data_IF_797861060204
#
_entry.id   IF_797861060204
#
_cell.length_a   1.000
_cell.length_b   1.000
_cell.length_c   1.000
_cell.angle_alpha   90.00
_cell.angle_beta   90.00
_cell.angle_gamma   90.00
#
_symmetry.space_group_name_H-M   'P 1'
#
loop_
_entity.id
_entity.type
_entity.pdbx_description
1 polymer ?
#
# COMPACT_ATOMS: atom_id res chain seq x y z
N UNK A 1 -22.62 -8.02 16.08
CA UNK A 1 -21.73 -6.99 16.74
C UNK A 1 -21.10 -6.84 15.98
N UNK A 2 -21.27 -5.13 15.38
CA UNK A 2 -20.80 -4.12 14.54
C UNK A 2 -19.30 -3.70 14.94
N UNK A 3 -18.39 -4.57 14.03
CA UNK A 3 -17.07 -3.71 14.22
C UNK A 3 -16.72 -2.88 13.05
N UNK A 4 -17.42 -1.65 13.87
CA UNK A 4 -17.18 -0.55 13.55
C UNK A 4 -15.70 -0.36 13.36
N UNK A 5 -14.74 -1.01 12.94
CA UNK A 5 -13.30 -0.74 11.98
C UNK A 5 -12.94 1.52 12.18
N UNK A 6 -13.06 1.79 13.35
CA UNK A 6 -12.70 2.99 13.14
C UNK A 6 -11.61 3.98 12.14
N UNK A 7 -12.18 4.35 10.96
CA UNK A 7 -11.51 5.07 10.03
C UNK A 7 -10.00 5.35 10.79
N UNK A 8 -8.97 5.12 9.87
CA UNK A 8 -7.82 5.20 10.43
C UNK A 8 -7.61 6.74 11.23
N UNK A 9 -7.01 6.81 12.35
CA UNK A 9 -7.00 7.74 12.95
C UNK A 9 -5.59 8.60 12.24
N UNK A 10 -5.63 9.86 11.54
CA UNK A 10 -4.85 10.08 10.85
C UNK A 10 -4.22 11.24 11.84
N UNK A 11 -3.07 10.35 12.76
CA UNK A 11 -2.41 11.84 13.45
C UNK A 11 -1.94 13.19 12.82
N UNK A 12 -0.65 13.28 13.63
CA UNK A 12 -0.09 14.94 12.27
C UNK A 12 0.47 14.37 11.16
N UNK A 13 -0.10 13.23 10.30
CA UNK A 13 0.40 13.18 8.73
C UNK A 13 0.04 14.17 7.82
N UNK A 14 1.14 14.66 7.36
CA UNK A 14 0.66 15.65 6.26
C UNK A 14 -0.30 14.72 5.18
N UNK A 15 -1.40 15.47 5.19
CA UNK A 15 -2.18 15.00 3.65
C UNK A 15 -1.81 15.05 2.51
N UNK A 16 -2.18 14.61 2.02
CA UNK A 16 -1.29 14.65 0.11
C UNK A 16 -2.61 15.79 -0.14
N UNK A 17 -1.58 15.99 -1.56
CA UNK A 17 -2.13 17.15 -2.14
C UNK A 17 -1.94 16.98 -3.74
N UNK A 18 -3.26 17.56 -4.28
CA UNK A 18 -3.51 17.46 -5.87
C UNK A 18 -4.25 16.06 -6.17
N UNK A 19 -4.18 15.25 -7.30
CA UNK A 19 -4.83 14.37 -7.68
C UNK A 19 -4.48 13.11 -6.49
N UNK A 20 -5.70 12.06 -6.60
CA UNK A 20 -5.50 10.55 -6.23
C UNK A 20 -4.39 10.47 -7.06
N UNK A 21 -3.27 9.55 -6.39
CA UNK A 21 -2.40 8.61 -7.14
C UNK A 21 -1.92 7.76 -6.30
N UNK A 22 -2.11 6.32 -7.40
CA UNK A 22 -1.85 4.99 -6.85
C UNK A 22 0.00 4.85 -7.15
N UNK A 23 0.62 4.17 -5.92
CA UNK A 23 1.84 3.46 -6.49
C UNK A 23 1.55 2.06 -6.08
N UNK A 24 2.22 0.87 -6.81
CA UNK A 24 1.53 -0.25 -6.32
C UNK A 24 3.13 -1.36 -6.75
N UNK A 25 3.02 -2.43 -5.92
CA UNK A 25 3.46 -3.47 -6.46
C UNK A 25 2.95 -4.75 -6.58
N UNK A 26 3.06 -5.41 -7.71
CA UNK A 26 2.20 -6.44 -8.10
C UNK A 26 3.48 -7.70 -8.97
N UNK A 27 3.49 -8.88 -8.33
CA UNK A 27 3.91 -10.04 -9.00
C UNK A 27 3.32 -10.62 -10.13
N UNK A 28 3.94 -11.89 -10.67
CA UNK A 28 3.19 -12.37 -11.70
C UNK A 28 1.96 -13.28 -11.36
N UNK A 29 1.54 -13.45 -9.92
CA UNK A 29 0.31 -13.23 -9.99
C UNK A 29 -0.80 -12.87 -9.95
N UNK A 30 -0.87 -10.99 -9.82
CA UNK A 30 -1.39 -10.01 -10.49
C UNK A 30 -2.56 -9.93 -9.49
N UNK A 31 -2.61 -10.39 -7.87
CA UNK A 31 -3.25 -10.14 -7.28
C UNK A 31 -3.85 -8.62 -6.91
N UNK A 32 -2.69 -8.10 -6.60
CA UNK A 32 -2.67 -6.47 -6.48
C UNK A 32 -2.95 -5.55 -7.53
N UNK A 33 -2.39 -5.95 -8.13
CA UNK A 33 -2.43 -5.52 -9.76
C UNK A 33 -4.21 -5.61 -9.87
N UNK A 34 -5.12 -6.49 -10.39
CA UNK A 34 -6.21 -6.92 -10.05
C UNK A 34 -7.32 -5.91 -9.57
N UNK A 35 -6.68 -5.50 -8.16
CA UNK A 35 -7.35 -4.60 -7.17
C UNK A 35 -7.71 -3.45 -7.25
N UNK A 36 -5.92 -2.96 -7.74
CA UNK A 36 -5.44 -1.49 -8.48
C UNK A 36 -6.39 -1.30 -9.96
N UNK A 37 -6.88 -2.24 -10.62
CA UNK A 37 -8.06 -1.75 -11.79
C UNK A 37 -9.40 -1.89 -11.02
N UNK A 38 -9.66 -2.68 -10.61
CA UNK A 38 -11.29 -2.05 -9.59
C UNK A 38 -11.31 -0.84 -9.09
N UNK A 39 -10.01 -0.02 -8.41
CA UNK A 39 -10.42 1.08 -7.95
C UNK A 39 -10.80 2.00 -8.97
N UNK A 40 -10.16 2.10 -10.20
CA UNK A 40 -10.50 2.62 -11.72
C UNK A 40 -9.71 4.01 -11.19
N UNK A 41 -8.52 4.65 -10.60
CA UNK A 41 -7.75 5.99 -10.09
C UNK A 41 -6.55 5.50 -11.49
N UNK A 42 -6.05 6.91 -11.10
CA UNK A 42 -4.74 7.29 -11.68
C UNK A 42 -3.79 6.09 -11.20
N UNK A 43 -2.68 5.63 -11.77
CA UNK A 43 -1.76 4.82 -10.62
C UNK A 43 -0.18 4.55 -11.51
N UNK A 44 0.63 3.98 -11.33
CA UNK A 44 1.59 3.56 -12.02
C UNK A 44 2.55 2.22 -10.99
N UNK A 45 2.50 1.41 -11.79
CA UNK A 45 3.26 0.34 -11.21
C UNK A 45 4.69 0.29 -11.50
N UNK A 46 5.14 -0.17 -9.81
CA UNK A 46 6.47 -0.89 -9.49
C UNK A 46 6.93 -1.81 -10.57
N UNK A 47 7.96 -1.45 -11.52
CA UNK A 47 7.91 -3.08 -12.19
C UNK A 47 8.74 -4.46 -11.55
N UNK A 48 8.33 -5.33 -12.21
CA UNK A 48 8.75 -6.54 -11.03
C UNK A 48 10.03 -6.84 -11.84
N UNK A 49 10.95 -6.15 -12.83
CA UNK A 49 12.23 -6.48 -13.09
C UNK A 49 13.06 -5.29 -11.93
N UNK A 50 13.96 -5.65 -11.16
CA UNK A 50 14.41 -4.86 -10.01
C UNK A 50 15.68 -4.10 -10.87
N UNK A 51 15.88 -4.35 -11.73
CA UNK A 51 17.33 -3.58 -12.94
C UNK A 51 16.37 -1.98 -13.47
N UNK A 52 14.75 -2.60 -13.27
CA UNK A 52 13.90 -1.42 -14.29
C UNK A 52 13.33 -0.52 -12.88
N UNK A 53 13.23 0.72 -13.19
CA UNK A 53 12.81 1.88 -12.10
C UNK A 53 12.03 2.86 -12.64
N UNK A 54 11.02 3.25 -11.52
CA UNK A 54 10.48 4.59 -12.44
C UNK A 54 10.53 5.63 -11.31
N UNK A 55 10.12 6.82 -11.61
CA UNK A 55 10.26 8.06 -10.79
C UNK A 55 8.52 8.30 -10.45
N UNK A 56 8.63 8.59 -9.31
CA UNK A 56 7.37 9.73 -9.05
C UNK A 56 7.52 10.92 -8.30
N UNK A 57 6.89 11.91 -9.14
CA UNK A 57 7.10 13.21 -8.73
C UNK A 57 6.00 14.01 -8.44
N UNK A 58 4.45 13.17 -7.27
CA UNK A 58 3.40 13.76 -7.04
C UNK A 58 2.79 12.96 -6.04
N UNK A 59 2.29 13.54 -5.09
CA UNK A 59 2.02 12.44 -3.73
C UNK A 59 0.99 11.40 -3.95
N UNK A 60 1.74 10.68 -3.33
CA UNK A 60 1.08 8.91 -3.77
C UNK A 60 0.43 8.31 -2.13
N UNK A 61 -0.27 7.14 -2.61
CA UNK A 61 -0.26 6.25 -1.76
C UNK A 61 0.09 4.70 -2.05
N UNK A 62 0.73 4.05 -1.45
CA UNK A 62 1.58 3.13 -1.79
C UNK A 62 0.79 1.43 -1.20
N UNK A 63 0.63 0.70 -2.55
CA UNK A 63 0.10 -0.41 -2.27
C UNK A 63 1.21 -1.71 -2.28
N UNK A 64 0.98 -2.26 -1.89
CA UNK A 64 2.27 -3.13 -1.07
C UNK A 64 1.63 -4.56 -0.62
N UNK A 65 2.02 -5.50 -1.35
CA UNK A 65 1.92 -7.21 -0.90
C UNK A 65 3.01 -7.29 -0.23
N UNK A 66 2.53 -8.24 0.91
CA UNK A 66 3.23 -8.85 1.67
C UNK A 66 3.54 -9.83 1.47
N UNK A 67 4.73 -10.52 1.32
CA UNK A 67 5.97 -11.65 1.29
C UNK A 67 6.90 -11.97 2.77
N UNK A 68 6.06 -12.58 3.30
CA UNK A 68 6.84 -13.71 4.62
C UNK A 68 7.10 -14.92 4.38
N UNK A 69 7.70 -15.66 4.68
CA UNK A 69 8.00 -17.01 4.67
C UNK A 69 6.97 -17.98 5.36
N UNK A 70 6.28 -17.20 6.24
CA UNK A 70 5.66 -17.72 7.66
C UNK A 70 6.62 -18.38 8.80
N UNK A 71 6.18 -18.52 9.85
CA UNK A 71 6.89 -18.94 10.98
C UNK A 71 7.64 -17.97 11.57
N UNK A 72 7.16 -16.58 12.06
CA UNK A 72 7.78 -15.69 12.63
C UNK A 72 8.82 -14.91 11.97
N UNK A 73 9.60 -15.14 11.21
CA UNK A 73 10.46 -14.35 10.18
C UNK A 73 9.67 -13.36 9.71
N UNK A 74 10.12 -12.38 10.15
CA UNK A 74 9.87 -10.75 9.71
C UNK A 74 10.73 -10.25 8.41
N UNK A 75 11.72 -10.81 8.62
CA UNK A 75 12.72 -10.43 7.20
C UNK A 75 12.00 -10.90 6.42
N UNK A 76 12.33 -10.13 4.87
CA UNK A 76 11.20 -9.89 3.53
C UNK A 76 10.09 -9.54 3.17
N UNK A 77 9.57 -9.34 4.01
CA UNK A 77 8.08 -8.76 4.23
C UNK A 77 7.75 -8.23 2.94
N UNK A 78 8.61 -6.98 2.63
CA UNK A 78 8.17 -5.92 1.88
C UNK A 78 9.53 -6.34 0.50
N UNK A 79 8.69 -6.64 -0.67
CA UNK A 79 9.40 -7.08 -1.85
C UNK A 79 10.64 -5.99 -2.34
N UNK A 80 12.02 -6.88 -2.70
CA UNK A 80 12.58 -5.85 -2.76
C UNK A 80 12.88 -4.84 -3.87
N UNK A 81 11.77 -5.03 -5.30
CA UNK A 81 11.26 -3.65 -6.12
C UNK A 81 10.58 -3.14 -5.25
N UNK A 82 10.21 -2.90 -4.08
CA UNK A 82 9.81 -2.12 -3.48
C UNK A 82 10.61 -1.36 -2.72
N UNK A 83 11.25 -1.76 -2.32
CA UNK A 83 12.50 -1.58 -0.90
C UNK A 83 14.13 -0.61 -2.16
N UNK A 84 13.98 -0.94 -3.37
CA UNK A 84 14.49 -0.11 -4.27
C UNK A 84 13.96 0.84 -4.67
N UNK A 85 12.92 0.95 -5.14
CA UNK A 85 11.97 1.81 -5.51
C UNK A 85 11.70 2.80 -4.35
N UNK A 86 11.52 2.39 -3.16
CA UNK A 86 12.05 3.48 -1.61
C UNK A 86 12.87 3.97 -1.56
N UNK A 87 13.86 3.37 -1.93
CA UNK A 87 15.58 3.50 -1.89
C UNK A 87 15.81 5.04 -2.52
N UNK A 88 15.64 5.30 -3.74
CA UNK A 88 15.11 6.37 -3.76
C UNK A 88 14.51 7.29 -3.20
N UNK A 89 15.33 8.65 -3.17
CA UNK A 89 14.69 9.43 -1.64
C UNK A 89 13.39 10.60 -2.70
N UNK A 90 13.59 10.49 -4.30
CA UNK A 90 12.07 11.28 -4.74
C UNK A 90 11.18 10.61 -4.79
N UNK A 91 11.41 9.36 -4.94
CA UNK A 91 10.13 8.60 -4.88
C UNK A 91 9.66 8.74 -3.50
N UNK A 92 10.47 8.21 -2.17
CA UNK A 92 10.20 8.36 -0.78
C UNK A 92 9.85 9.66 -0.50
N UNK A 93 10.10 10.85 -0.74
CA UNK A 93 9.20 12.03 -0.04
C UNK A 93 7.91 12.05 -0.75
N UNK A 94 7.46 11.56 -1.43
CA UNK A 94 5.96 11.75 -2.14
C UNK A 94 5.17 10.70 -0.88
N UNK A 95 5.62 9.72 -0.93
CA UNK A 95 4.79 8.66 -0.04
C UNK A 95 4.04 9.50 1.16
N UNK A 96 2.59 9.27 0.60
CA UNK A 96 1.79 10.03 1.89
C UNK A 96 0.93 8.83 3.11
N UNK A 97 0.97 7.91 2.30
CA UNK A 97 0.79 6.71 2.84
C UNK A 97 0.53 5.28 2.76
N UNK A 98 0.52 3.83 3.10
CA UNK A 98 0.31 2.80 2.69
C UNK A 98 -0.87 2.10 2.96
N UNK A 99 -0.76 1.34 1.85
CA UNK A 99 -1.92 0.23 2.37
C UNK A 99 -1.56 -1.06 1.50
N UNK A 100 -1.79 -2.39 2.65
CA UNK A 100 -0.84 -3.55 2.10
C UNK A 100 -2.11 -4.77 2.10
N UNK A 101 -1.72 -5.81 1.52
CA UNK A 101 -2.40 -6.61 0.88
C UNK A 101 -1.14 -8.02 1.60
N UNK A 102 -2.10 -8.96 1.88
CA UNK A 102 -1.82 -10.61 2.02
C UNK A 102 -2.92 -11.06 2.51
N UNK A 103 -2.55 -12.39 2.95
CA UNK A 103 -3.47 -13.85 3.09
C UNK A 103 -3.56 -13.90 4.71
N UNK A 104 -5.03 -14.13 5.09
CA UNK A 104 -4.94 -14.41 6.30
C UNK A 104 -4.46 -15.38 7.17
N UNK A 105 -3.93 -16.66 5.94
CA UNK A 105 -3.77 -18.11 6.36
C UNK A 105 -2.44 -17.40 6.97
N UNK A 106 -2.16 -16.41 7.29
CA UNK A 106 -0.44 -16.16 7.82
C UNK A 106 -0.33 -15.74 9.29
N UNK A 107 -1.87 -15.88 9.14
CA UNK A 107 -2.06 -15.49 11.25
C UNK A 107 -1.24 -13.51 10.97
N UNK A 108 -0.55 -14.02 12.31
CA UNK A 108 0.43 -12.33 12.89
C UNK A 108 0.90 -11.90 11.84
N UNK A 109 1.14 -12.67 10.70
CA UNK A 109 2.53 -11.31 9.72
C UNK A 109 1.12 -11.27 8.80
N UNK A 110 -0.15 -11.46 8.45
CA UNK A 110 -1.03 -11.28 7.60
C UNK A 110 -0.70 -9.38 7.55
N UNK A 111 -0.29 -9.13 6.00
CA UNK A 111 -0.01 -7.56 5.63
C UNK A 111 0.99 -6.60 6.81
N UNK A 112 2.06 -7.56 6.66
CA UNK A 112 3.02 -7.31 7.36
C UNK A 112 3.85 -6.34 6.67
N UNK A 113 4.15 -6.44 5.73
CA UNK A 113 4.47 -4.84 4.99
C UNK A 113 4.07 -3.71 5.45
N UNK A 114 2.67 -3.32 5.30
CA UNK A 114 2.01 -2.41 6.06
C UNK A 114 2.62 -1.51 7.07
N UNK A 115 2.27 -2.04 8.49
CA UNK A 115 3.29 -1.82 9.73
C UNK A 115 5.33 -0.96 9.46
N UNK A 116 5.30 -2.08 8.78
CA UNK A 116 7.02 -2.25 8.69
C UNK A 116 7.03 -0.76 7.31
N UNK A 117 6.33 -0.53 6.41
CA UNK A 117 6.14 1.05 5.45
C UNK A 117 6.18 1.71 6.19
N UNK A 118 4.96 1.77 7.00
CA UNK A 118 4.22 3.03 7.79
C UNK A 118 5.27 3.30 8.67
N UNK A 119 6.07 2.43 9.56
CA UNK A 119 6.73 2.97 10.48
C UNK A 119 7.96 3.48 10.03
N UNK A 120 8.64 2.65 8.50
CA UNK A 120 10.22 3.37 8.48
C UNK A 120 9.79 4.78 7.66
N UNK A 121 8.71 5.15 6.82
CA UNK A 121 8.25 6.04 5.91
C UNK A 121 7.91 7.36 6.71
N UNK A 122 7.42 6.82 8.38
CA UNK A 122 6.56 8.27 9.09
C UNK A 122 5.33 8.49 8.20
N UNK A 123 4.64 7.56 7.79
CA UNK A 123 3.46 7.41 7.10
C UNK A 123 2.30 6.90 7.75
N UNK A 124 0.82 7.25 7.44
CA UNK A 124 -0.32 6.57 8.16
C UNK A 124 -0.41 5.17 6.89
N UNK A 125 -0.54 4.13 7.80
CA UNK A 125 -1.11 2.61 7.34
C UNK A 125 -2.48 2.95 7.57
N UNK A 126 -3.15 3.20 6.23
CA UNK A 126 -4.45 3.31 5.66
C UNK A 126 -5.86 2.43 5.63
N UNK A 127 -5.12 1.00 4.78
CA UNK A 127 -6.08 0.22 4.90
C UNK A 127 -5.22 -1.02 5.06
N UNK A 128 -5.91 -2.75 5.25
CA UNK A 128 -5.55 -3.69 4.49
C UNK A 128 -6.36 -4.67 3.87
N UNK A 129 -5.96 -5.15 2.92
CA UNK A 129 -6.93 -6.50 2.11
C UNK A 129 -6.43 -8.05 1.98
N UNK A 130 -7.10 -8.58 1.61
CA UNK A 130 -6.95 -9.85 1.13
C UNK A 130 -6.48 -10.04 -0.47
N UNK A 131 -5.40 -10.89 -0.87
CA UNK A 131 -5.09 -11.31 -2.64
C UNK A 131 -5.81 -10.12 -3.26
N UNK A 132 -6.72 -10.37 -3.65
CA UNK A 132 -7.56 -9.42 -5.08
C UNK A 132 -8.61 -8.48 -4.31
N UNK A 133 -9.20 -8.68 -3.43
CA UNK A 133 -9.60 -7.55 -2.53
C UNK A 133 -11.36 -7.95 -3.16
N UNK A 134 -12.27 -7.76 -1.99
CA UNK A 134 -13.56 -7.88 -1.96
C UNK A 134 -13.84 -6.48 -2.83
N UNK A 135 -15.16 -6.65 -2.90
CA UNK A 135 -15.97 -5.66 -3.51
C UNK A 135 -16.44 -4.21 -2.20
N UNK A 136 -16.12 -5.31 -0.80
CA UNK A 136 -16.54 -3.96 0.35
C UNK A 136 -14.65 -3.13 0.51
N UNK A 137 -13.77 -4.06 0.31
CA UNK A 137 -12.48 -3.37 -0.16
C UNK A 137 -12.38 -2.20 -0.79
N UNK A 138 -12.93 -2.42 -2.32
CA UNK A 138 -12.95 -1.61 -3.18
C UNK A 138 -13.61 -0.18 -2.78
N UNK A 139 -14.61 -0.01 -2.07
CA UNK A 139 -15.39 0.58 -1.04
C UNK A 139 -14.66 1.25 -0.37
N UNK A 140 -14.22 0.70 0.74
CA UNK A 140 -14.00 1.22 1.71
C UNK A 140 -12.53 1.97 1.24
N UNK A 141 -11.92 1.29 0.55
CA UNK A 141 -10.31 2.22 -0.17
C UNK A 141 -10.79 3.68 -0.91
N UNK A 142 -12.01 3.16 -1.43
CA UNK A 142 -11.82 4.55 -2.34
C UNK A 142 -12.33 5.99 -1.40
N UNK A 143 -13.60 5.56 -0.27
CA UNK A 143 -14.14 6.32 0.70
C UNK A 143 -12.68 6.79 1.50
N UNK A 144 -11.78 6.09 2.03
CA UNK A 144 -10.60 6.24 2.71
C UNK A 144 -9.51 6.99 1.51
N UNK A 145 -9.40 6.82 0.53
CA UNK A 145 -8.48 7.70 -0.06
C UNK A 145 -9.14 9.23 -0.92
N UNK A 146 -10.29 9.42 -0.88
CA UNK A 146 -11.28 10.57 -1.28
C UNK A 146 -11.09 11.38 -0.09
N UNK A 147 -11.59 10.92 1.40
CA UNK A 147 -11.47 11.42 2.83
C UNK A 147 -9.86 12.03 3.09
N UNK A 148 -9.17 11.27 2.53
CA UNK A 148 -7.40 11.54 2.97
C UNK A 148 -6.92 13.03 1.56
N UNK A 149 -7.28 13.04 1.01
CA UNK A 149 -7.23 13.95 -0.20
C UNK A 149 -7.96 15.20 0.04
N UNK A 150 -9.28 15.06 1.09
CA UNK A 150 -9.98 16.46 1.19
C UNK A 150 -9.05 17.27 2.38
N UNK A 151 -9.61 18.40 2.26
CA UNK A 151 -8.73 19.15 2.93
C UNK A 151 -9.49 19.46 4.10
#
# INVERSE_FOLDING_TARGET
MENNKKPYELGDYSKPKGEIFLVYFSSISNNTHRFIEKLGLKNQRIPIDIDSQIQVNQDYVLFCPTYSGGKGDTSGSVPKPVIKFLNNEQNRKFCKGVIASGNTNFGDTYALAGPVLSKKLNVPFLYHFELLGTSDDVINVKTILNNFWEK
#
